data_IF_291209214823
#
_entry.id   IF_291209214823
#
_cell.length_a   1.000
_cell.length_b   1.000
_cell.length_c   1.000
_cell.angle_alpha   90.00
_cell.angle_beta   90.00
_cell.angle_gamma   90.00
#
_symmetry.space_group_name_H-M   'P 1'
#
loop_
_entity.id
_entity.type
_entity.pdbx_description
1 polymer ?
#
# COMPACT_ATOMS: atom_id res chain seq x y z
N UNK A 1 -1.31 -11.72 -5.95
CA UNK A 1 -0.64 -11.52 -5.14
C UNK A 1 0.72 -12.67 -5.30
N UNK A 2 1.79 -12.76 -4.86
CA UNK A 2 2.86 -13.55 -4.97
C UNK A 2 4.01 -13.04 -3.49
N UNK A 3 3.77 -14.10 -2.80
CA UNK A 3 4.08 -13.92 -1.09
C UNK A 3 4.39 -15.23 -0.51
N UNK A 4 5.20 -15.41 0.31
CA UNK A 4 4.86 -16.65 1.62
C UNK A 4 4.48 -16.84 2.53
N UNK A 5 3.66 -17.69 2.86
CA UNK A 5 2.55 -17.88 3.48
C UNK A 5 2.06 -17.26 4.71
N UNK A 6 3.20 -16.66 5.57
CA UNK A 6 3.54 -15.77 6.96
C UNK A 6 2.98 -14.23 6.12
N UNK A 7 3.50 -13.59 5.02
CA UNK A 7 3.45 -12.66 4.74
C UNK A 7 2.20 -12.30 3.85
N UNK A 8 1.73 -13.66 3.08
CA UNK A 8 0.22 -13.44 2.53
C UNK A 8 -0.97 -13.53 3.72
N UNK A 9 -0.74 -14.33 5.06
CA UNK A 9 -2.38 -14.24 5.12
C UNK A 9 -2.17 -12.24 5.70
N UNK A 10 -0.66 -11.77 6.40
CA UNK A 10 -0.98 -10.01 6.67
C UNK A 10 -1.55 -9.69 5.68
N UNK A 11 -0.80 -9.87 4.61
CA UNK A 11 -1.45 -9.09 3.23
C UNK A 11 -2.65 -9.22 2.65
N UNK A 12 -3.14 -10.61 2.35
CA UNK A 12 -4.62 -10.48 2.30
C UNK A 12 -5.60 -9.45 3.38
N UNK A 13 -5.15 -10.01 4.87
CA UNK A 13 -6.02 -9.56 5.69
C UNK A 13 -6.08 -7.50 5.40
N UNK A 14 -5.05 -7.51 5.63
CA UNK A 14 -4.84 -5.94 4.74
C UNK A 14 -5.73 -5.03 3.88
N UNK A 15 -6.34 -6.85 2.85
CA UNK A 15 -6.95 -5.89 1.31
C UNK A 15 -5.89 -5.52 0.52
N UNK A 16 -4.99 -5.97 0.63
CA UNK A 16 -3.59 -6.17 -0.52
C UNK A 16 -4.02 -7.03 -1.70
N UNK A 17 -3.99 -6.75 -2.50
CA UNK A 17 -4.11 -7.64 -4.11
C UNK A 17 -3.09 -8.15 -4.77
N UNK A 18 -2.50 -6.86 -4.82
CA UNK A 18 -1.54 -7.01 -6.15
C UNK A 18 -0.21 -6.54 -4.90
N UNK A 19 0.30 -7.28 -5.09
CA UNK A 19 1.61 -7.58 -4.85
C UNK A 19 3.22 -8.67 -4.76
N UNK A 20 3.94 -8.11 -4.73
CA UNK A 20 5.20 -8.99 -4.62
C UNK A 20 6.15 -9.27 -3.32
N UNK A 21 6.12 -10.24 -2.83
CA UNK A 21 6.86 -10.20 -1.52
C UNK A 21 7.65 -11.36 -1.39
N UNK A 22 8.80 -11.27 -0.51
CA UNK A 22 9.73 -12.38 -0.21
C UNK A 22 10.62 -11.94 1.03
N UNK A 23 10.57 -13.38 1.58
CA UNK A 23 11.11 -13.19 3.17
C UNK A 23 12.80 -13.48 2.47
N UNK A 24 13.91 -12.97 2.86
CA UNK A 24 14.96 -13.08 2.52
C UNK A 24 16.08 -13.45 3.79
N UNK A 25 15.43 -13.96 4.71
CA UNK A 25 16.27 -13.68 6.60
C UNK A 25 15.62 -15.24 7.29
N UNK A 26 14.87 -15.17 8.50
CA UNK A 26 14.31 -15.86 8.94
C UNK A 26 13.50 -16.73 8.29
N UNK A 27 13.15 -17.78 8.46
CA UNK A 27 11.96 -18.93 7.67
C UNK A 27 10.75 -18.95 8.77
N UNK A 28 11.40 -18.39 10.26
CA UNK A 28 10.42 -18.55 11.41
C UNK A 28 8.80 -17.59 11.17
N UNK A 29 8.03 -18.16 11.06
CA UNK A 29 6.74 -17.62 10.74
C UNK A 29 6.15 -16.20 11.40
N UNK A 30 6.69 -16.11 13.10
CA UNK A 30 6.61 -15.41 13.95
C UNK A 30 7.25 -14.44 13.49
N UNK A 31 8.72 -14.10 12.79
CA UNK A 31 9.35 -13.42 12.74
C UNK A 31 9.51 -13.21 11.33
N UNK A 32 8.48 -13.68 10.44
CA UNK A 32 8.28 -12.75 8.93
C UNK A 32 7.16 -11.92 8.87
N UNK A 33 6.28 -12.31 10.01
CA UNK A 33 5.03 -11.63 10.44
C UNK A 33 5.97 -10.17 11.15
N UNK A 34 6.15 -9.95 12.25
CA UNK A 34 6.75 -9.24 12.89
C UNK A 34 7.45 -8.22 11.92
N UNK A 35 8.66 -8.69 11.20
CA UNK A 35 8.93 -8.33 9.45
C UNK A 35 7.93 -7.41 8.64
N UNK A 36 7.02 -8.67 8.04
CA UNK A 36 5.91 -7.71 7.41
C UNK A 36 5.51 -6.76 7.93
N UNK A 37 5.16 -6.60 9.03
CA UNK A 37 4.21 -5.77 9.63
C UNK A 37 5.25 -4.16 9.91
N UNK A 38 6.58 -4.40 10.35
CA UNK A 38 7.35 -3.94 10.11
C UNK A 38 8.11 -2.99 9.12
N UNK A 39 7.99 -3.64 7.60
CA UNK A 39 7.96 -3.18 6.29
C UNK A 39 6.62 -2.68 6.08
N UNK A 40 5.31 -2.34 6.23
CA UNK A 40 4.36 -1.86 6.00
C UNK A 40 4.44 -0.19 6.61
N UNK A 41 4.79 -0.21 8.28
CA UNK A 41 4.72 1.10 9.04
C UNK A 41 5.79 1.92 7.94
N UNK A 42 7.07 0.94 7.21
CA UNK A 42 7.72 2.23 6.87
C UNK A 42 7.55 3.04 5.43
N UNK A 43 6.47 2.02 4.97
CA UNK A 43 5.56 2.99 3.49
C UNK A 43 5.01 4.30 4.20
N UNK A 44 5.50 5.38 3.29
CA UNK A 44 5.10 6.73 3.44
C UNK A 44 3.98 6.92 2.06
N UNK A 45 3.23 7.65 2.43
CA UNK A 45 2.07 8.10 1.70
C UNK A 45 2.66 9.15 0.46
N UNK A 46 2.54 9.31 -0.48
CA UNK A 46 3.35 10.39 -1.77
C UNK A 46 2.73 11.85 -0.74
N UNK A 47 1.31 12.11 -0.15
CA UNK A 47 1.06 13.49 0.62
C UNK A 47 1.99 13.81 1.65
N UNK A 48 2.16 12.86 2.34
CA UNK A 48 3.11 12.77 3.66
C UNK A 48 4.42 13.56 2.87
N UNK A 49 5.12 12.87 2.44
CA UNK A 49 6.34 13.40 1.81
C UNK A 49 6.53 14.59 0.63
N UNK A 50 5.35 15.12 0.56
CA UNK A 50 5.26 16.30 -0.34
C UNK A 50 4.87 17.54 0.86
N UNK A 51 4.14 17.21 1.83
CA UNK A 51 3.94 17.83 2.87
C UNK A 51 5.70 17.85 3.75
N UNK A 52 6.03 17.25 3.85
CA UNK A 52 7.40 17.05 4.45
C UNK A 52 8.61 17.89 3.66
N UNK A 53 8.64 17.85 2.65
CA UNK A 53 9.61 18.85 1.70
C UNK A 53 9.09 20.15 1.28
N UNK A 54 7.50 20.51 1.60
CA UNK A 54 6.88 21.58 1.13
C UNK A 54 6.89 22.20 -0.44
N UNK A 55 7.06 20.62 -1.14
CA UNK A 55 6.92 20.12 -2.52
C UNK A 55 5.47 20.26 -2.77
N UNK A 56 4.77 20.92 -3.97
CA UNK A 56 3.56 20.12 -4.72
C UNK A 56 3.59 18.58 -4.99
N UNK A 57 2.62 17.83 -5.05
CA UNK A 57 2.47 16.54 -4.92
C UNK A 57 2.98 16.12 -6.57
N UNK A 58 2.71 17.11 -7.66
CA UNK A 58 3.03 17.19 -8.81
C UNK A 58 4.45 16.96 -9.21
N UNK A 59 5.30 17.70 -7.92
CA UNK A 59 6.66 17.27 -8.28
C UNK A 59 7.40 16.31 -7.40
N UNK A 60 6.79 15.73 -6.96
CA UNK A 60 7.17 14.26 -5.92
C UNK A 60 6.88 13.26 -6.20
N UNK A 61 5.52 13.01 -6.85
CA UNK A 61 5.18 11.58 -7.16
C UNK A 61 5.16 11.67 -8.68
N UNK A 62 5.37 10.38 -9.56
CA UNK A 62 5.46 10.53 -10.74
C UNK A 62 4.31 10.08 -11.64
N UNK A 63 4.07 10.43 -12.85
CA UNK A 63 3.09 10.53 -13.49
C UNK A 63 2.25 9.71 -13.59
N UNK A 64 3.04 8.28 -13.62
CA UNK A 64 2.34 6.81 -13.51
C UNK A 64 1.31 6.28 -12.33
N UNK A 65 1.68 7.11 -10.98
CA UNK A 65 1.66 6.80 -9.56
C UNK A 65 0.36 7.61 -9.20
N UNK A 66 0.12 9.12 -10.12
CA UNK A 66 -0.52 9.53 -10.33
C UNK A 66 -1.86 9.50 -11.44
N UNK A 67 -1.96 8.77 -12.20
CA UNK A 67 -2.54 8.08 -12.93
C UNK A 67 -3.64 6.86 -12.13
N UNK A 68 -2.74 6.32 -11.25
CA UNK A 68 -3.01 4.97 -11.07
C UNK A 68 -3.79 5.31 -9.55
N UNK A 69 -3.60 6.65 -8.86
CA UNK A 69 -4.45 7.33 -7.66
C UNK A 69 -5.66 7.73 -8.13
N UNK A 70 -5.90 8.71 -9.64
CA UNK A 70 -7.24 9.32 -10.03
C UNK A 70 -7.84 7.96 -10.37
N UNK A 71 -7.48 6.73 -11.35
CA UNK A 71 -8.27 5.38 -11.86
C UNK A 71 -8.58 5.16 -10.26
N UNK A 72 -8.18 4.97 -8.96
CA UNK A 72 -8.75 4.32 -7.56
C UNK A 72 -9.99 5.17 -7.05
N UNK A 73 -9.02 6.15 -7.49
CA UNK A 73 -10.19 7.85 -6.74
C UNK A 73 -11.68 7.46 -7.41
N UNK A 74 -11.62 7.12 -8.63
CA UNK A 74 -12.86 7.32 -9.84
C UNK A 74 -13.58 5.85 -9.59
N UNK A 75 -12.92 4.62 -9.25
CA UNK A 75 -13.33 3.16 -8.64
C UNK A 75 -14.25 3.44 -7.47
N UNK A 76 -13.53 4.23 -6.69
CA UNK A 76 -14.10 4.37 -5.32
C UNK A 76 -15.50 5.46 -5.71
N UNK A 77 -15.17 6.15 -6.25
CA UNK A 77 -16.58 7.12 -5.97
C UNK A 77 -17.73 6.31 -7.32
N UNK A 78 -17.63 4.98 -7.56
CA UNK A 78 -18.20 4.55 -8.36
C UNK A 78 -19.21 3.25 -7.68
N UNK A 79 -18.31 3.13 -6.76
CA UNK A 79 -18.34 2.27 -5.78
C UNK A 79 -19.26 2.68 -4.66
N UNK A 80 -19.64 3.59 -4.28
CA UNK A 80 -19.69 4.29 -2.93
C UNK A 80 -21.03 5.73 -3.40
N UNK A 81 -22.56 4.94 -4.32
CA UNK A 81 -23.61 6.38 -5.07
C UNK A 81 -24.42 6.60 -4.12
N UNK A 82 -24.73 5.81 -2.75
CA UNK A 82 -25.69 6.33 -2.18
C UNK A 82 -25.17 6.15 -0.24
N UNK A 83 -24.83 7.62 -0.05
CA UNK A 83 -24.43 7.76 1.22
C UNK A 83 -25.58 9.25 2.26
N UNK A 84 -27.12 9.24 1.10
CA UNK A 84 -27.86 10.30 1.41
C UNK A 84 -29.29 9.51 2.19
N UNK A 85 -28.74 8.83 3.26
CA UNK A 85 -29.58 8.48 4.77
C UNK A 85 -29.51 8.77 6.13
#
# INVERSE_FOLDING_TARGET
MIAGGAARAVLECAGVHDILAKSLGSDNAINVVHATVAALKLLQRPEEVAARRGLPIEDVAPAGMLKARRKSEALAASVLPDRTI
#
